data_IF_234102975697
#
_entry.id   IF_234102975697
#
_cell.length_a   1.000
_cell.length_b   1.000
_cell.length_c   1.000
_cell.angle_alpha   90.00
_cell.angle_beta   90.00
_cell.angle_gamma   90.00
#
_symmetry.space_group_name_H-M   'P 1'
#
loop_
_entity.id
_entity.type
_entity.pdbx_description
1 polymer ?
#
# COMPACT_ATOMS: atom_id res chain seq x y z
N UNK A 1 34.31 -1.03 16.54
CA UNK A 1 33.06 -0.35 17.18
C UNK A 1 32.58 0.00 15.26
N UNK A 2 33.13 -0.09 14.56
CA UNK A 2 32.66 0.54 12.74
C UNK A 2 32.08 -0.17 12.26
N UNK A 3 31.98 -1.77 12.36
CA UNK A 3 31.30 -2.73 11.70
C UNK A 3 29.85 -2.69 11.78
N UNK A 4 29.08 -2.07 12.39
CA UNK A 4 27.48 -2.21 13.04
C UNK A 4 26.89 -1.62 12.28
N UNK A 5 27.22 0.02 11.85
CA UNK A 5 26.76 1.13 11.46
C UNK A 5 26.81 1.05 10.06
N UNK A 6 28.03 0.02 9.35
CA UNK A 6 27.53 -0.23 8.22
C UNK A 6 26.47 -1.43 7.83
N UNK A 7 26.44 -2.41 8.45
CA UNK A 7 25.34 -3.47 7.98
C UNK A 7 23.78 -2.84 7.81
N UNK A 8 23.42 -1.96 8.56
CA UNK A 8 22.36 -1.03 8.73
C UNK A 8 21.99 -0.19 7.33
N UNK A 9 23.34 0.61 6.65
CA UNK A 9 22.94 0.77 5.64
C UNK A 9 22.39 0.13 4.26
N UNK A 10 22.99 -1.37 4.27
CA UNK A 10 22.70 -2.06 3.09
C UNK A 10 21.68 -2.93 3.22
N UNK A 11 20.79 -2.81 4.31
CA UNK A 11 19.00 -3.19 4.43
C UNK A 11 18.37 -1.69 4.13
N UNK A 12 18.79 -0.59 4.24
CA UNK A 12 17.73 0.38 4.23
C UNK A 12 18.02 1.54 3.12
N UNK A 13 19.42 0.82 2.41
CA UNK A 13 19.70 1.85 1.05
C UNK A 13 18.50 0.94 -0.02
N UNK A 14 18.25 0.02 -0.26
CA UNK A 14 16.97 -0.57 -0.89
C UNK A 14 15.80 0.52 -0.89
N UNK A 15 14.94 0.62 0.93
CA UNK A 15 13.94 1.50 0.75
C UNK A 15 14.13 2.95 0.60
N UNK A 16 15.24 3.27 0.64
CA UNK A 16 15.87 4.75 0.11
C UNK A 16 16.31 5.78 -0.91
N UNK A 17 16.34 4.47 -1.85
CA UNK A 17 16.85 5.01 -3.45
C UNK A 17 15.85 4.37 -4.35
N UNK A 18 15.84 4.69 -5.70
CA UNK A 18 15.24 4.47 -6.65
C UNK A 18 16.37 4.67 -8.19
N UNK A 19 16.60 3.73 -8.59
CA UNK A 19 17.46 3.66 -10.08
C UNK A 19 16.19 3.92 -11.54
N UNK A 20 16.02 5.21 -12.19
CA UNK A 20 15.48 5.68 -13.05
C UNK A 20 15.64 4.78 -14.13
N UNK A 21 15.08 4.02 -15.39
CA UNK A 21 15.85 3.76 -16.72
C UNK A 21 16.93 4.49 -17.14
N UNK A 22 17.11 5.73 -16.62
CA UNK A 22 17.76 6.41 -17.24
C UNK A 22 19.31 6.72 -15.94
N UNK A 23 19.32 5.41 -15.59
CA UNK A 23 20.25 5.32 -14.61
C UNK A 23 20.31 6.66 -13.42
N UNK A 24 19.62 7.38 -13.34
CA UNK A 24 19.69 7.95 -12.40
C UNK A 24 19.58 7.81 -10.81
N UNK A 25 19.59 7.46 -9.86
CA UNK A 25 19.66 7.50 -8.64
C UNK A 25 18.62 8.25 -7.95
N UNK A 26 17.58 8.15 -7.64
CA UNK A 26 16.70 9.01 -6.73
C UNK A 26 16.63 8.55 -5.13
N UNK A 27 17.07 9.84 -4.69
CA UNK A 27 16.50 9.06 -2.99
C UNK A 27 15.31 9.49 -2.22
N UNK A 28 14.61 8.66 -2.29
CA UNK A 28 13.07 8.55 -1.75
C UNK A 28 13.72 8.99 -0.42
N UNK A 29 13.10 10.20 0.32
CA UNK A 29 12.74 10.27 1.38
C UNK A 29 11.09 10.15 2.04
N UNK A 30 11.17 8.75 2.98
CA UNK A 30 10.27 8.64 3.30
C UNK A 30 9.80 9.73 4.72
N UNK A 31 8.72 10.45 5.03
CA UNK A 31 8.64 11.76 5.49
C UNK A 31 7.00 11.10 6.14
N UNK A 32 6.26 12.53 7.24
CA UNK A 32 5.11 12.15 7.91
C UNK A 32 4.00 11.92 6.50
N UNK A 33 4.64 12.70 5.44
CA UNK A 33 3.02 12.78 4.19
C UNK A 33 3.86 11.97 3.27
N UNK A 34 4.26 10.75 3.07
CA UNK A 34 4.52 9.87 2.03
C UNK A 34 5.20 8.54 2.64
N UNK A 35 5.25 7.57 2.03
CA UNK A 35 5.75 6.05 2.44
C UNK A 35 6.64 5.50 0.87
N UNK A 36 7.26 4.60 1.15
CA UNK A 36 7.92 4.24 0.34
C UNK A 36 6.98 2.73 0.68
N UNK A 37 6.15 2.40 -1.06
CA UNK A 37 5.87 0.89 -1.08
C UNK A 37 6.41 0.36 -2.04
N UNK A 38 6.53 -1.00 -1.96
CA UNK A 38 6.79 -2.13 -3.45
C UNK A 38 5.55 -2.01 -4.31
N UNK A 39 5.72 -1.62 -5.65
CA UNK A 39 4.78 -1.58 -6.16
C UNK A 39 3.93 -2.93 -6.83
N UNK A 40 4.87 -4.10 -6.94
CA UNK A 40 4.58 -5.43 -7.45
C UNK A 40 3.23 -5.45 -5.78
N UNK A 41 3.63 -5.00 -4.56
CA UNK A 41 2.28 -5.18 -4.02
C UNK A 41 0.89 -4.79 -4.01
N UNK A 42 1.22 -3.20 -4.41
CA UNK A 42 0.25 -2.74 -4.56
C UNK A 42 -0.75 -3.14 -6.23
N UNK A 43 -0.51 -3.21 -6.81
CA UNK A 43 -0.90 -3.97 -8.17
C UNK A 43 -1.45 -5.45 -7.65
N UNK A 44 -0.91 -6.22 -6.82
CA UNK A 44 -1.78 -7.68 -6.31
C UNK A 44 -3.27 -7.65 -5.92
N UNK A 45 -3.57 -6.14 -5.55
CA UNK A 45 -5.17 -6.19 -4.76
C UNK A 45 -4.63 -6.95 -3.48
N UNK A 46 -3.75 -6.98 -2.69
CA UNK A 46 -3.57 -7.46 -1.39
C UNK A 46 -3.96 -6.84 -0.15
N UNK A 47 -3.73 -5.85 -0.21
CA UNK A 47 -5.52 -4.55 0.48
C UNK A 47 -6.38 -3.90 -0.09
N UNK A 48 -7.34 -4.60 0.70
CA UNK A 48 -8.84 -4.24 -0.22
C UNK A 48 -9.73 -3.60 0.18
N UNK A 49 -10.85 -3.39 -0.29
CA UNK A 49 -11.99 -2.69 0.63
C UNK A 49 -12.55 -3.84 1.34
N UNK A 50 -13.04 -3.19 2.66
CA UNK A 50 -13.59 -3.99 3.54
C UNK A 50 -15.18 -4.50 2.97
N UNK A 51 -15.60 -5.58 3.16
CA UNK A 51 -17.16 -6.15 2.49
C UNK A 51 -18.20 -6.26 3.70
N UNK A 52 -18.39 -4.63 4.35
CA UNK A 52 -19.20 -4.17 5.23
C UNK A 52 -20.87 -5.09 4.62
N UNK A 53 -21.35 -5.66 5.28
CA UNK A 53 -22.37 -6.83 5.20
C UNK A 53 -22.73 -7.70 4.68
N UNK A 54 -21.57 -8.79 4.29
CA UNK A 54 -21.90 -9.77 4.35
C UNK A 54 -21.55 -11.56 5.18
N UNK A 55 -22.49 -12.47 5.11
CA UNK A 55 -21.87 -13.67 6.22
C UNK A 55 -20.58 -14.29 5.86
N UNK A 56 -19.84 -13.49 5.00
CA UNK A 56 -18.22 -13.79 4.29
C UNK A 56 -17.71 -12.69 5.11
N UNK A 57 -17.89 -11.83 5.52
CA UNK A 57 -17.01 -11.04 6.24
C UNK A 57 -16.93 -11.36 7.27
N UNK A 58 -17.03 -12.68 8.06
CA UNK A 58 -16.16 -13.22 9.27
C UNK A 58 -15.38 -13.03 9.15
N UNK A 59 -14.44 -12.67 10.45
CA UNK A 59 -12.74 -12.93 11.03
C UNK A 59 -12.45 -14.16 10.19
N UNK A 60 -11.32 -14.35 9.73
CA UNK A 60 -10.31 -15.41 9.24
C UNK A 60 -11.05 -16.33 7.99
N UNK A 61 -11.48 -15.53 7.44
CA UNK A 61 -11.40 -15.83 6.20
C UNK A 61 -9.96 -15.80 4.97
N UNK A 62 -9.46 -17.07 4.78
CA UNK A 62 -8.31 -16.92 3.74
C UNK A 62 -8.59 -16.69 2.78
N UNK A 63 -7.65 -15.79 2.04
CA UNK A 63 -7.63 -15.27 0.94
C UNK A 63 -6.40 -15.41 0.34
N UNK A 64 -6.31 -16.62 -1.14
CA UNK A 64 -5.34 -16.12 -1.96
C UNK A 64 -5.38 -15.91 -3.16
N UNK A 65 -4.34 -14.86 -3.17
CA UNK A 65 -4.02 -14.24 -4.37
C UNK A 65 -2.49 -14.39 -5.53
N UNK A 66 -2.88 -15.02 -6.36
CA UNK A 66 -2.05 -15.22 -7.78
C UNK A 66 -0.85 -14.02 -7.77
N UNK A 67 0.19 -14.19 -7.52
CA UNK A 67 1.60 -13.00 -7.37
C UNK A 67 2.34 -13.47 -8.54
N UNK A 68 2.04 -14.28 -9.35
CA UNK A 68 2.86 -14.65 -10.33
C UNK A 68 3.51 -13.64 -11.05
N UNK A 69 2.49 -13.37 -12.06
CA UNK A 69 2.92 -12.25 -13.22
C UNK A 69 3.93 -10.78 -12.06
N UNK A 70 3.54 -10.43 -10.75
CA UNK A 70 4.08 -9.43 -10.22
C UNK A 70 4.98 -9.43 -9.30
N UNK A 71 5.28 -10.84 -9.38
CA UNK A 71 7.00 -11.42 -8.30
C UNK A 71 7.71 -11.88 -9.38
N UNK A 72 7.37 -12.53 -10.51
CA UNK A 72 8.27 -13.69 -11.52
C UNK A 72 9.51 -12.88 -11.88
N UNK A 73 10.18 -11.79 -11.36
CA UNK A 73 10.94 -11.04 -11.74
C UNK A 73 11.81 -10.97 -10.52
N UNK A 74 11.25 -11.74 -9.48
CA UNK A 74 12.67 -11.75 -8.47
C UNK A 74 13.60 -12.66 -8.43
N UNK A 75 14.97 -12.28 -8.29
CA UNK A 75 16.01 -12.96 -8.35
C UNK A 75 15.67 -14.13 -7.68
N UNK A 76 15.64 -14.41 -6.68
CA UNK A 76 14.85 -15.62 -5.99
C UNK A 76 14.19 -16.66 -7.24
N UNK A 77 13.42 -16.01 -7.78
CA UNK A 77 12.36 -17.04 -9.02
C UNK A 77 13.12 -17.14 -9.84
N UNK A 78 13.88 -16.30 -10.49
CA UNK A 78 14.46 -16.63 -11.97
C UNK A 78 15.64 -17.79 -11.44
N UNK A 79 16.25 -17.42 -10.93
CA UNK A 79 17.61 -18.29 -9.79
C UNK A 79 17.15 -20.03 -9.49
N UNK A 80 16.14 -20.30 -9.25
CA UNK A 80 15.51 -21.34 -8.26
C UNK A 80 14.82 -21.80 -9.60
N UNK A 81 14.04 -21.14 -10.52
CA UNK A 81 13.00 -21.55 -11.91
C UNK A 81 11.60 -21.18 -11.01
N UNK A 82 11.15 -20.95 -10.21
CA UNK A 82 10.31 -20.79 -9.35
C UNK A 82 8.68 -20.19 -10.62
N UNK A 83 7.91 -20.88 -11.03
CA UNK A 83 6.73 -21.02 -11.85
C UNK A 83 5.66 -20.36 -11.27
N UNK A 84 5.38 -20.83 -10.30
CA UNK A 84 3.81 -20.29 -9.21
C UNK A 84 4.22 -19.79 -8.19
N UNK A 85 3.88 -18.38 -7.94
CA UNK A 85 3.77 -17.69 -7.20
C UNK A 85 2.12 -17.57 -6.09
N UNK A 86 1.71 -17.23 -5.10
CA UNK A 86 0.79 -17.20 -4.30
C UNK A 86 0.99 -16.66 -2.90
N UNK A 87 0.16 -15.44 -2.80
CA UNK A 87 0.07 -15.35 -1.59
C UNK A 87 -1.32 -15.80 -0.91
N UNK A 88 -0.78 -16.30 0.23
CA UNK A 88 -2.16 -16.56 0.88
C UNK A 88 -1.90 -16.51 2.35
N UNK A 89 -3.47 -16.21 2.99
CA UNK A 89 -3.51 -15.54 4.11
C UNK A 89 -4.72 -14.62 4.96
N UNK A 90 -4.85 -14.08 6.07
CA UNK A 90 -5.97 -13.45 5.93
C UNK A 90 -6.16 -12.00 5.21
N UNK A 91 -7.87 -11.91 4.70
CA UNK A 91 -7.88 -10.66 3.86
C UNK A 91 -7.52 -9.72 4.42
N UNK A 92 -6.74 -8.38 3.79
CA UNK A 92 -6.53 -7.09 4.43
C UNK A 92 -6.86 -5.96 3.94
N UNK A 93 -7.37 -5.18 5.03
CA UNK A 93 -8.02 -3.92 4.33
C UNK A 93 -7.07 -3.10 4.11
N UNK A 94 -7.94 -1.94 3.43
CA UNK A 94 -7.53 -0.02 3.38
C UNK A 94 -7.40 0.53 4.58
N UNK A 95 -8.40 0.18 5.92
CA UNK A 95 -8.34 1.61 6.82
C UNK A 95 -7.37 1.10 7.84
N UNK A 96 -7.13 -0.33 7.81
CA UNK A 96 -6.46 -0.84 9.16
C UNK A 96 -5.16 -1.57 8.89
N UNK A 97 -5.15 -2.36 7.91
CA UNK A 97 -4.25 -3.25 7.71
C UNK A 97 -3.01 -2.59 6.77
N UNK A 98 -3.62 -2.13 6.02
CA UNK A 98 -3.04 -1.07 4.57
C UNK A 98 -1.75 -0.03 5.45
N UNK A 99 -2.72 0.92 6.61
CA UNK A 99 -2.19 1.80 7.62
C UNK A 99 -1.35 1.13 8.50
N UNK A 100 -1.34 -0.21 9.31
CA UNK A 100 -0.85 -0.94 9.82
C UNK A 100 1.13 -1.16 8.95
N UNK A 101 0.63 -1.95 7.33
CA UNK A 101 1.55 -2.25 6.67
C UNK A 101 2.56 -0.49 6.61
N UNK A 102 2.16 0.36 5.94
CA UNK A 102 2.89 1.36 5.79
C UNK A 102 4.16 1.96 6.94
N UNK A 103 3.20 1.37 8.39
CA UNK A 103 3.43 1.53 9.36
C UNK A 103 4.74 0.90 9.37
N UNK A 104 5.00 -0.61 9.68
CA UNK A 104 5.56 -1.45 9.13
C UNK A 104 6.92 -0.69 8.42
N UNK A 105 6.73 -0.78 7.26
CA UNK A 105 7.84 0.15 6.23
C UNK A 105 8.52 1.60 7.08
N UNK A 106 7.26 2.01 7.08
CA UNK A 106 7.84 3.42 7.93
C UNK A 106 8.87 3.35 8.84
N UNK A 107 8.89 2.08 9.80
CA UNK A 107 9.40 2.06 11.33
C UNK A 107 10.93 1.77 10.49
N UNK A 108 11.32 0.78 9.87
CA UNK A 108 12.46 0.20 9.14
C UNK A 108 13.22 1.54 8.60
N UNK A 109 12.37 2.49 7.53
CA UNK A 109 13.05 3.68 7.45
C UNK A 109 13.37 4.44 8.27
N UNK A 110 13.12 4.66 9.50
CA UNK A 110 13.44 5.43 10.39
C UNK A 110 13.78 5.38 11.61
N UNK A 111 14.03 3.90 12.27
CA UNK A 111 14.43 3.31 13.26
C UNK A 111 15.62 3.07 13.07
N UNK A 112 16.60 2.56 13.67
CA UNK A 112 17.53 1.35 13.73
C UNK A 112 17.22 0.20 13.88
N UNK A 113 17.47 -0.22 13.01
CA UNK A 113 17.46 -2.09 12.60
C UNK A 113 18.55 -2.92 13.24
N UNK A 114 18.50 -3.91 14.13
CA UNK A 114 19.58 -4.65 14.42
C UNK A 114 19.19 -6.09 13.86
N UNK A 115 19.87 -5.94 12.31
CA UNK A 115 19.69 -7.22 11.31
C UNK A 115 18.38 -6.70 10.80
N UNK A 116 17.66 -7.63 10.64
CA UNK A 116 15.86 -7.89 10.12
C UNK A 116 14.86 -7.17 10.99
N UNK A 117 15.60 -6.82 12.22
CA UNK A 117 14.38 -6.36 13.02
C UNK A 117 14.29 -4.73 13.73
N UNK A 118 13.11 -4.42 13.88
CA UNK A 118 13.40 -3.12 14.50
C UNK A 118 12.29 -2.66 15.37
N UNK A 119 12.85 -2.48 16.45
CA UNK A 119 12.09 -2.46 17.82
C UNK A 119 12.13 -0.62 18.03
N UNK A 120 10.88 -0.72 18.73
CA UNK A 120 10.16 1.07 18.52
C UNK A 120 9.15 1.17 19.54
N UNK A 121 8.92 2.37 20.71
CA UNK A 121 8.22 2.33 21.23
C UNK A 121 6.87 2.47 20.77
N UNK A 122 5.80 1.62 21.27
CA UNK A 122 4.17 1.38 20.60
C UNK A 122 3.35 2.88 20.28
N UNK A 123 4.07 4.04 20.67
CA UNK A 123 3.21 5.36 20.43
C UNK A 123 4.08 5.49 19.16
N UNK A 124 5.25 5.42 19.27
CA UNK A 124 5.84 6.37 18.14
C UNK A 124 5.53 5.05 16.79
N UNK A 125 5.19 3.83 17.02
CA UNK A 125 4.93 2.85 15.97
C UNK A 125 3.63 3.32 15.63
N UNK A 126 2.62 3.93 16.54
CA UNK A 126 1.17 4.55 16.44
C UNK A 126 1.64 5.76 14.94
N UNK A 127 2.52 6.56 15.28
CA UNK A 127 2.86 7.65 14.43
C UNK A 127 3.24 7.31 13.05
N UNK A 128 4.11 6.38 13.10
CA UNK A 128 4.62 5.28 11.78
C UNK A 128 3.47 4.73 10.87
N UNK A 129 2.34 4.56 11.51
CA UNK A 129 0.91 4.25 10.86
C UNK A 129 0.58 5.70 10.28
N UNK A 130 0.77 6.47 10.92
CA UNK A 130 0.10 7.31 10.46
C UNK A 130 -1.36 7.87 10.92
N UNK A 131 -1.42 7.33 12.30
CA UNK A 131 -2.49 7.75 13.23
C UNK A 131 -2.04 8.72 13.77
N UNK A 132 -3.44 9.95 14.21
CA UNK A 132 -2.88 10.85 15.33
C UNK A 132 -2.63 10.28 16.54
N UNK A 133 -1.24 10.58 17.66
CA UNK A 133 -0.99 9.99 18.56
C UNK A 133 -1.28 10.51 19.91
N UNK A 134 -2.65 11.46 19.65
CA UNK A 134 -2.88 11.96 20.87
C UNK A 134 -4.23 10.96 21.58
N UNK A 135 -4.38 9.54 21.50
CA UNK A 135 -5.15 8.82 22.76
C UNK A 135 -3.99 7.17 21.93
N UNK A 136 -3.50 7.01 23.01
CA UNK A 136 -2.76 5.52 22.93
C UNK A 136 -4.11 4.18 23.44
N UNK A 137 -5.26 4.52 23.32
CA UNK A 137 -6.48 3.54 23.80
C UNK A 137 -6.40 2.18 23.79
N UNK A 138 -7.18 1.86 24.75
CA UNK A 138 -6.83 0.30 24.49
C UNK A 138 -7.25 -0.41 23.39
N UNK A 139 -8.52 0.23 23.06
CA UNK A 139 -9.10 0.16 21.40
C UNK A 139 -8.19 0.23 20.57
N UNK A 140 -7.06 1.01 20.46
CA UNK A 140 -6.41 1.24 19.24
C UNK A 140 -5.13 0.22 19.40
N UNK A 141 -4.61 0.00 20.36
CA UNK A 141 -3.26 -1.58 20.80
C UNK A 141 -4.50 -2.74 20.41
N UNK A 142 -5.51 -2.65 20.60
CA UNK A 142 -6.55 -4.35 20.44
C UNK A 142 -5.84 -4.07 18.85
N UNK A 143 -6.39 -3.07 18.36
CA UNK A 143 -6.49 -2.76 16.33
C UNK A 143 -5.60 -2.75 15.78
N UNK A 144 -4.69 -2.45 15.93
CA UNK A 144 -2.74 -2.76 15.77
C UNK A 144 -2.40 -4.27 15.53
N UNK A 145 -2.75 -4.37 16.90
CA UNK A 145 -2.71 -6.20 17.63
C UNK A 145 -3.36 -7.14 16.50
N UNK A 146 -4.62 -6.65 16.52
CA UNK A 146 -5.16 -7.71 15.03
C UNK A 146 -4.48 -7.66 13.54
N UNK A 147 -4.36 -5.63 13.29
CA UNK A 147 -3.80 -5.45 11.65
C UNK A 147 -1.86 -6.35 12.10
N UNK A 148 -1.28 -6.61 13.04
CA UNK A 148 -0.28 -7.13 13.13
C UNK A 148 -0.14 -8.60 12.61
N UNK A 149 -1.45 -9.25 13.41
CA UNK A 149 -1.44 -10.51 13.36
C UNK A 149 -1.97 -11.49 11.99
N UNK A 150 -3.22 -10.13 11.21
CA UNK A 150 -3.38 -10.47 10.11
C UNK A 150 -2.50 -10.58 8.61
N UNK A 151 -1.36 -9.29 9.10
CA UNK A 151 -0.06 -9.33 8.30
C UNK A 151 0.67 -10.53 8.69
N UNK A 152 1.08 -11.13 9.67
CA UNK A 152 1.66 -12.00 9.90
C UNK A 152 1.47 -13.29 8.89
N UNK A 153 0.16 -13.79 9.11
CA UNK A 153 -0.36 -14.86 8.35
C UNK A 153 -0.39 -14.76 6.95
N UNK A 154 0.05 -13.70 6.31
CA UNK A 154 0.25 -14.10 5.19
C UNK A 154 1.11 -14.29 4.54
N UNK A 155 1.81 -15.85 4.33
CA UNK A 155 2.40 -16.45 3.44
C UNK A 155 2.50 -16.17 1.72
N UNK A 156 3.92 -15.80 1.84
CA UNK A 156 4.28 -16.05 -0.15
C UNK A 156 4.89 -17.55 -0.62
N UNK A 157 4.18 -18.11 -1.39
CA UNK A 157 4.89 -19.99 -1.63
C UNK A 157 4.85 -19.35 -2.77
N UNK A 158 6.18 -19.90 -3.39
CA UNK A 158 7.32 -20.34 -4.58
C UNK A 158 6.91 -21.98 -4.58
N UNK A 159 6.37 -22.17 -6.03
CA UNK A 159 6.67 -23.57 -6.86
C UNK A 159 7.29 -23.42 -7.77
N UNK A 160 7.60 -24.71 -8.33
CA UNK A 160 8.72 -25.15 -9.68
C UNK A 160 9.34 -25.75 -9.53
N UNK A 161 9.64 -26.38 -10.52
CA UNK A 161 11.23 -27.64 -10.71
C UNK A 161 11.08 -28.70 -9.62
N UNK A 162 9.57 -28.83 -8.70
CA UNK A 162 10.09 -29.95 -8.10
C UNK A 162 10.18 -29.26 -6.45
N UNK A 163 10.42 -28.14 -6.15
CA UNK A 163 10.84 -27.26 -5.13
C UNK A 163 9.80 -26.39 -4.80
N UNK A 164 9.56 -26.14 -3.35
CA UNK A 164 9.07 -25.39 -2.57
C UNK A 164 9.69 -24.47 -1.40
N UNK A 165 9.22 -23.02 -1.63
CA UNK A 165 9.79 -22.29 -0.80
C UNK A 165 8.53 -21.04 -0.44
N UNK A 166 8.36 -21.36 1.22
CA UNK A 166 7.64 -20.78 1.86
C UNK A 166 8.44 -19.39 2.63
N UNK A 167 7.70 -18.78 2.69
CA UNK A 167 8.18 -17.51 3.30
C UNK A 167 6.76 -16.01 3.89
N UNK A 168 6.94 -15.09 4.61
CA UNK A 168 5.94 -14.38 5.45
C UNK A 168 6.08 -12.87 4.83
N UNK A 169 5.07 -11.97 4.92
CA UNK A 169 5.00 -11.04 4.56
C UNK A 169 5.65 -10.39 5.69
N UNK A 170 5.71 -10.33 6.76
CA UNK A 170 5.87 -10.41 8.06
C UNK A 170 6.45 -11.36 8.85
N UNK A 171 7.97 -12.03 8.82
CA UNK A 171 7.75 -12.88 10.17
C UNK A 171 7.55 -12.75 11.27
N UNK A 172 8.31 -11.82 11.66
CA UNK A 172 7.24 -12.00 13.03
C UNK A 172 7.04 -10.37 13.50
N UNK A 173 6.23 -10.39 14.32
CA UNK A 173 5.54 -9.53 15.30
C UNK A 173 5.18 -9.74 16.93
N UNK A 174 6.34 -8.83 17.54
CA UNK A 174 6.27 -8.89 18.83
C UNK A 174 5.93 -7.67 19.38
N UNK A 175 5.01 -7.84 20.96
CA UNK A 175 4.19 -6.51 21.24
C UNK A 175 4.56 -6.62 22.99
N UNK A 176 5.36 -5.62 23.33
CA UNK A 176 5.04 -5.86 24.40
C UNK A 176 4.63 -4.54 25.26
N UNK A 177 3.32 -5.04 26.21
CA UNK A 177 2.45 -4.02 27.11
C UNK A 177 3.07 -3.38 28.14
N UNK A 178 3.91 -3.93 28.74
CA UNK A 178 4.84 -3.86 30.17
C UNK A 178 5.50 -2.55 30.12
N UNK A 179 6.33 -2.81 28.57
CA UNK A 179 7.68 -1.91 28.41
C UNK A 179 7.10 -0.95 26.94
N UNK A 180 5.88 -1.15 26.90
CA UNK A 180 5.43 -0.22 25.48
C UNK A 180 6.29 -0.87 24.47
N UNK A 181 6.58 -1.65 23.85
CA UNK A 181 7.56 -1.66 23.35
C UNK A 181 6.69 -2.61 21.36
N UNK A 182 7.22 -2.24 20.30
CA UNK A 182 6.38 -2.92 19.68
C UNK A 182 7.82 -3.74 18.42
N UNK A 183 8.48 -4.91 18.54
CA UNK A 183 9.44 -5.30 17.95
C UNK A 183 8.74 -6.05 16.52
N UNK A 184 9.62 -6.12 15.34
CA UNK A 184 8.82 -6.12 14.02
C UNK A 184 10.03 -6.76 12.59
N UNK A 185 9.83 -8.11 13.01
CA UNK A 185 10.84 -8.66 11.92
C UNK A 185 10.52 -9.12 10.36
N UNK A 186 10.81 -8.21 9.91
CA UNK A 186 11.09 -8.49 8.36
C UNK A 186 11.32 -9.46 7.75
N UNK A 187 11.70 -10.33 6.78
CA UNK A 187 12.03 -11.28 5.50
C UNK A 187 13.07 -10.83 5.09
N UNK A 188 14.07 -11.20 5.58
CA UNK A 188 15.33 -10.40 4.42
C UNK A 188 15.14 -10.90 3.03
N UNK A 189 14.66 -12.07 2.79
CA UNK A 189 14.27 -12.39 1.21
C UNK A 189 13.04 -11.47 0.53
N UNK A 190 12.17 -11.14 1.22
CA UNK A 190 11.07 -10.15 0.71
C UNK A 190 11.89 -8.21 0.86
N UNK A 191 12.98 -8.14 1.63
CA UNK A 191 13.64 -7.28 1.01
C UNK A 191 13.97 -6.84 -0.58
N UNK A 192 13.63 -7.58 -1.59
CA UNK A 192 14.32 -7.98 -2.82
C UNK A 192 13.00 -7.04 -3.57
N UNK A 193 11.51 -7.38 -2.85
CA UNK A 193 10.48 -6.59 -3.14
C UNK A 193 10.73 -5.03 -3.41
N UNK A 194 11.50 -4.54 -2.50
CA UNK A 194 12.25 -3.10 -2.05
C UNK A 194 13.34 -3.19 -2.93
N UNK A 195 14.58 -4.01 -3.53
CA UNK A 195 15.02 -3.41 -4.27
C UNK A 195 14.99 -4.16 -6.09
N UNK A 196 13.76 -4.68 -6.50
CA UNK A 196 13.11 -4.79 -7.45
C UNK A 196 12.63 -3.26 -8.10
N UNK A 197 12.54 -3.53 -9.70
CA UNK A 197 11.96 -2.57 -10.05
C UNK A 197 10.59 -1.94 -10.02
N UNK A 198 10.88 -0.88 -9.94
CA UNK A 198 9.36 0.35 -9.59
C UNK A 198 8.78 0.19 -8.17
N UNK A 199 9.45 0.98 -7.18
CA UNK A 199 8.61 1.91 -6.10
C UNK A 199 8.19 2.62 -6.35
N UNK A 200 7.24 3.38 -5.08
CA UNK A 200 6.49 4.41 -5.72
C UNK A 200 6.23 4.83 -3.92
N UNK A 201 6.32 6.19 -4.20
CA UNK A 201 5.82 7.25 -3.39
C UNK A 201 5.10 7.79 -3.07
N UNK A 202 4.63 7.21 -2.37
CA UNK A 202 2.42 6.93 -1.65
C UNK A 202 2.70 8.21 -1.02
N UNK A 203 1.59 9.49 -1.33
CA UNK A 203 1.11 10.59 -0.55
C UNK A 203 0.28 10.25 0.26
N UNK A 204 0.76 9.79 1.77
CA UNK A 204 -0.44 9.75 2.70
C UNK A 204 -1.61 10.99 2.86
N UNK A 205 -1.15 12.10 2.34
CA UNK A 205 -1.98 13.37 2.35
C UNK A 205 -3.45 12.98 1.64
N UNK A 206 -3.64 11.85 0.29
CA UNK A 206 -4.73 11.33 -0.66
C UNK A 206 -5.49 10.52 0.21
N UNK A 207 -4.94 9.49 0.89
CA UNK A 207 -4.87 8.14 1.85
C UNK A 207 -6.32 8.77 3.04
N UNK A 208 -5.72 10.11 3.45
CA UNK A 208 -6.48 11.29 4.43
C UNK A 208 -7.56 11.69 4.07
N UNK A 209 -7.76 12.36 3.03
CA UNK A 209 -8.47 12.71 1.95
C UNK A 209 -9.90 11.87 2.01
N UNK A 210 -9.34 10.61 1.67
CA UNK A 210 -9.91 9.52 0.78
C UNK A 210 -10.74 8.36 2.37
N UNK A 211 -10.80 9.32 3.56
CA UNK A 211 -11.08 8.73 5.02
C UNK A 211 -12.37 7.97 4.46
N UNK A 212 -12.49 6.36 4.97
CA UNK A 212 -13.66 5.52 5.15
C UNK A 212 -13.86 5.16 4.03
N UNK A 213 -13.42 5.82 2.17
CA UNK A 213 -13.45 5.42 0.70
C UNK A 213 -12.17 4.40 0.78
N UNK A 214 -13.09 3.65 0.90
CA UNK A 214 -11.23 2.14 0.78
C UNK A 214 -11.33 1.18 -0.05
N UNK A 215 -13.26 1.23 -1.45
CA UNK A 215 -12.29 1.42 -2.52
C UNK A 215 -11.57 2.49 -3.50
N UNK A 216 -11.39 3.67 -2.76
CA UNK A 216 -11.33 4.53 -3.63
C UNK A 216 -9.44 4.76 -3.12
N UNK A 217 -9.11 4.50 -1.46
CA UNK A 217 -7.97 4.05 -1.32
C UNK A 217 -7.52 3.06 -2.10
N UNK A 218 -7.82 2.10 -2.25
CA UNK A 218 -7.32 1.08 -2.70
C UNK A 218 -7.25 1.11 -4.46
N UNK A 219 -7.74 2.04 -4.96
CA UNK A 219 -8.07 2.30 -6.23
C UNK A 219 -6.22 3.44 -6.26
N UNK A 220 -6.43 3.86 -5.34
CA UNK A 220 -5.42 5.51 -5.40
C UNK A 220 -4.08 4.72 -5.03
N UNK A 221 -3.75 3.87 -4.31
CA UNK A 221 -2.35 2.66 -4.38
C UNK A 221 -2.09 2.37 -5.85
N UNK A 222 -2.94 1.28 -6.38
CA UNK A 222 -2.82 1.00 -7.71
C UNK A 222 -2.65 1.97 -8.84
N UNK A 223 -3.44 3.17 -8.82
CA UNK A 223 -2.70 3.91 -10.48
C UNK A 223 -1.41 4.39 -9.86
N UNK A 224 -0.87 4.95 -8.55
CA UNK A 224 -0.16 5.51 -8.26
C UNK A 224 1.01 4.01 -8.63
N UNK A 225 0.62 2.63 -8.52
CA UNK A 225 1.46 1.65 -8.82
C UNK A 225 2.09 1.70 -10.36
N UNK A 226 1.32 2.29 -10.95
CA UNK A 226 1.53 2.67 -13.00
C UNK A 226 1.99 3.28 -13.35
N UNK A 227 3.00 3.49 -14.23
CA UNK A 227 3.86 4.45 -15.24
C UNK A 227 2.78 5.90 -14.86
N UNK A 228 3.40 6.74 -15.20
CA UNK A 228 3.23 8.31 -15.35
C UNK A 228 2.05 8.00 -16.25
N UNK A 229 1.84 7.64 -17.43
CA UNK A 229 1.51 7.74 -18.62
C UNK A 229 0.60 5.90 -19.06
N UNK A 230 -0.13 5.56 -17.92
CA UNK A 230 -0.43 4.02 -18.09
C UNK A 230 -1.63 3.75 -19.43
N UNK A 231 -0.89 2.87 -20.23
CA UNK A 231 -2.02 2.51 -21.17
C UNK A 231 -4.05 2.49 -20.43
N UNK A 232 -4.88 2.92 -21.33
CA UNK A 232 -6.15 3.00 -20.63
C UNK A 232 -6.37 1.88 -20.06
N UNK A 233 -7.30 2.04 -18.68
CA UNK A 233 -7.04 0.65 -17.93
C UNK A 233 -8.45 0.02 -18.04
N UNK A 234 -8.90 -1.13 -18.07
CA UNK A 234 -10.02 -1.37 -18.11
C UNK A 234 -10.74 -1.86 -16.67
N UNK A 235 -11.98 -1.33 -17.33
CA UNK A 235 -13.24 -1.35 -16.12
C UNK A 235 -12.71 -2.90 -15.48
N UNK A 236 -12.37 -4.17 -16.10
CA UNK A 236 -12.40 -5.21 -15.57
C UNK A 236 -11.18 -5.72 -14.55
N UNK A 237 -10.24 -4.66 -15.29
CA UNK A 237 -8.60 -4.65 -14.36
C UNK A 237 -8.89 -3.77 -13.29
N UNK A 238 -9.67 -3.27 -12.67
CA UNK A 238 -10.32 -1.93 -11.67
C UNK A 238 -10.82 -3.18 -10.71
N UNK A 239 -11.60 -3.68 -11.32
CA UNK A 239 -12.49 -4.89 -10.19
C UNK A 239 -11.87 -6.20 -9.66
N UNK A 240 -10.52 -6.44 -10.58
CA UNK A 240 -9.75 -7.15 -10.08
C UNK A 240 -8.82 -6.72 -8.85
N UNK A 241 -8.37 -5.38 -9.14
CA UNK A 241 -7.83 -5.21 -8.27
C UNK A 241 -8.07 -4.22 -6.67
N UNK A 242 -9.91 -4.35 -6.83
CA UNK A 242 -10.85 -4.33 -5.51
C UNK A 242 -11.17 -5.46 -4.91
N UNK A 243 -11.14 -6.58 -6.33
CA UNK A 243 -11.57 -8.29 -5.25
C UNK A 243 -12.36 -8.15 -4.98
N UNK A 244 -13.23 -7.72 -4.96
CA UNK A 244 -14.86 -7.91 -4.08
C UNK A 244 -15.88 -8.71 -4.75
N UNK A 245 -16.22 -9.43 -3.56
CA UNK A 245 -17.20 -11.03 -3.43
C UNK A 245 -18.77 -10.30 -4.10
N UNK A 246 -18.68 -9.24 -4.47
CA UNK A 246 -20.23 -8.77 -4.90
C UNK A 246 -20.58 -9.00 -6.62
N UNK A 247 -21.51 -8.92 -7.05
CA UNK A 247 -21.85 -8.74 -8.80
C UNK A 247 -21.21 -8.40 -8.99
N UNK A 248 -20.89 -8.51 -10.43
CA UNK A 248 -20.42 -7.46 -11.57
C UNK A 248 -21.11 -6.51 -11.54
N UNK A 249 -22.33 -5.91 -11.83
CA UNK A 249 -22.70 -4.59 -11.73
C UNK A 249 -22.27 -3.64 -10.63
N UNK A 250 -22.54 -4.51 -9.74
CA UNK A 250 -22.07 -3.69 -8.22
C UNK A 250 -20.36 -3.14 -8.05
N UNK A 251 -19.71 -4.50 -8.57
CA UNK A 251 -18.46 -4.09 -8.23
C UNK A 251 -18.32 -2.63 -9.45
N UNK A 252 -18.85 -2.74 -10.59
CA UNK A 252 -18.73 -1.42 -11.88
C UNK A 252 -18.80 0.27 -11.34
N UNK A 253 -20.24 -0.22 -10.45
CA UNK A 253 -20.68 1.04 -9.55
C UNK A 253 -19.79 1.32 -8.77
N UNK A 254 -19.07 0.54 -7.66
CA UNK A 254 -18.14 0.74 -7.23
C UNK A 254 -17.02 1.02 -7.54
N UNK A 255 -16.50 0.71 -8.81
CA UNK A 255 -15.41 1.14 -9.14
C UNK A 255 -15.71 2.63 -9.87
N UNK A 256 -16.66 3.05 -10.71
CA UNK A 256 -16.93 4.08 -10.97
C UNK A 256 -17.00 5.03 -10.19
N UNK A 257 -17.40 5.28 -8.86
CA UNK A 257 -17.41 6.06 -7.74
C UNK A 257 -16.73 6.07 -7.22
N UNK A 258 -15.62 4.94 -6.84
CA UNK A 258 -13.79 5.09 -6.87
C UNK A 258 -13.14 6.25 -7.25
N UNK A 259 -13.14 5.91 -8.72
CA UNK A 259 -12.81 7.04 -9.67
C UNK A 259 -13.29 8.26 -9.74
N UNK A 260 -14.48 8.34 -9.14
CA UNK A 260 -15.05 10.02 -9.19
C UNK A 260 -14.64 10.48 -7.64
N UNK A 261 -14.69 9.84 -6.66
CA UNK A 261 -13.84 10.10 -5.29
C UNK A 261 -12.73 10.21 -5.78
N UNK A 262 -12.03 9.75 -6.37
CA UNK A 262 -10.01 10.26 -6.82
C UNK A 262 -10.36 11.55 -7.71
N UNK A 263 -11.39 11.85 -8.28
CA UNK A 263 -11.40 12.72 -9.24
C UNK A 263 -11.88 14.52 -8.23
N UNK A 264 -12.89 13.95 -7.53
CA UNK A 264 -13.25 15.10 -6.13
C UNK A 264 -12.32 15.62 -5.60
N UNK A 265 -11.29 14.60 -5.19
CA UNK A 265 -10.12 15.76 -4.06
C UNK A 265 -8.95 15.77 -4.87
N UNK A 266 -9.63 15.69 -6.13
CA UNK A 266 -8.03 16.62 -6.88
C UNK A 266 -6.97 15.56 -7.43
N UNK A 267 -7.07 14.29 -7.48
CA UNK A 267 -5.92 13.06 -7.66
C UNK A 267 -5.97 12.65 -9.05
N UNK A 268 -6.89 13.08 -9.69
CA UNK A 268 -6.85 12.43 -10.96
C UNK A 268 -7.58 13.44 -11.74
N UNK A 269 -7.46 13.47 -13.17
CA UNK A 269 -8.69 13.86 -14.36
C UNK A 269 -8.59 12.69 -15.03
N UNK A 270 -9.54 11.73 -15.77
CA UNK A 270 -9.85 10.79 -16.42
C UNK A 270 -11.42 11.10 -17.61
N UNK A 271 -11.02 10.19 -18.67
CA UNK A 271 -12.20 10.08 -19.55
C UNK A 271 -12.38 8.37 -19.32
N UNK A 272 -14.01 8.03 -19.41
CA UNK A 272 -14.59 7.06 -19.21
C UNK A 272 -14.80 6.44 -21.12
N UNK A 273 -14.27 5.34 -21.60
CA UNK A 273 -14.69 5.59 -23.03
C UNK A 273 -15.06 3.76 -23.12
N UNK A 274 -16.18 3.06 -23.93
CA UNK A 274 -16.50 2.07 -24.31
C UNK A 274 -15.72 1.74 -25.53
N UNK A 275 -14.96 0.31 -25.75
CA UNK A 275 -14.60 0.00 -26.87
C UNK A 275 -15.30 -1.42 -27.06
N UNK A 276 -16.05 -1.81 -27.65
CA UNK A 276 -16.58 -2.71 -27.74
C UNK A 276 -17.82 -2.92 -26.87
N UNK A 277 -17.42 -4.19 -26.26
CA UNK A 277 -18.45 -4.85 -25.20
C UNK A 277 -17.77 -4.24 -23.35
N UNK A 278 -16.52 -3.51 -23.85
CA UNK A 278 -15.73 -3.52 -22.81
C UNK A 278 -15.35 -2.15 -22.00
N UNK A 279 -15.30 -1.57 -21.15
CA UNK A 279 -15.13 -0.14 -20.71
C UNK A 279 -13.62 -0.11 -20.17
N UNK A 280 -13.08 1.34 -20.57
CA UNK A 280 -12.01 1.59 -20.59
C UNK A 280 -11.53 3.50 -19.68
N UNK A 281 -10.98 3.32 -18.65
CA UNK A 281 -10.63 4.50 -17.84
C UNK A 281 -9.21 4.66 -18.83
N UNK A 282 -9.60 6.43 -19.47
CA UNK A 282 -8.20 6.83 -19.81
C UNK A 282 -7.72 7.77 -18.91
N UNK A 283 -6.91 7.82 -18.46
CA UNK A 283 -5.95 8.98 -17.11
C UNK A 283 -5.34 9.57 -18.04
N UNK A 284 -5.72 11.59 -17.78
CA UNK A 284 -5.35 11.93 -18.42
C UNK A 284 -4.26 13.15 -17.87
N UNK A 285 -4.18 12.94 -16.11
CA UNK A 285 -3.26 13.14 -15.05
C UNK A 285 -3.38 13.05 -13.85
N UNK A 286 -2.65 13.05 -13.20
CA UNK A 286 -2.51 12.47 -12.03
C UNK A 286 -1.54 13.82 -11.04
N UNK A 287 -2.17 13.98 -9.34
CA UNK A 287 -2.30 15.05 -9.27
C UNK A 287 -1.20 14.45 -7.46
N UNK A 288 -0.93 13.43 -7.22
CA UNK A 288 -0.54 13.17 -5.55
C UNK A 288 -0.53 13.42 -4.76
N UNK A 289 0.27 14.45 -4.36
CA UNK A 289 0.56 15.99 -3.52
C UNK A 289 -1.03 16.15 -3.50
N UNK A 290 -1.88 16.57 -4.42
CA UNK A 290 -2.97 17.09 -4.40
C UNK A 290 -3.07 19.37 -3.90
N UNK A 291 -1.82 19.35 -4.40
CA UNK A 291 -1.12 20.84 -4.47
C UNK A 291 -2.18 21.77 -5.22
N UNK A 292 -2.81 21.17 -6.87
CA UNK A 292 -3.41 21.99 -7.22
C UNK A 292 -4.74 22.74 -6.61
N UNK A 293 -5.76 21.92 -5.34
CA UNK A 293 -6.57 22.25 -4.93
C UNK A 293 -6.58 23.58 -4.19
N UNK A 294 -5.04 24.69 -3.93
CA UNK A 294 -5.33 25.20 -2.86
C UNK A 294 -5.39 26.74 -3.60
N UNK A 295 -5.41 26.65 -4.91
CA UNK A 295 -6.16 27.74 -5.76
C UNK A 295 -7.69 27.71 -5.82
N UNK A 296 -8.12 26.85 -5.70
CA UNK A 296 -9.72 27.08 -6.13
C UNK A 296 -10.38 27.50 -4.81
N UNK A 297 -10.14 26.66 -3.71
CA UNK A 297 -10.75 27.41 -2.18
C UNK A 297 -10.61 28.37 -2.41
N UNK A 298 -9.43 29.29 -2.83
CA UNK A 298 -9.06 30.93 -2.36
C UNK A 298 -10.12 31.79 -3.71
N UNK A 299 -10.78 30.98 -4.64
CA UNK A 299 -11.73 31.63 -5.52
C UNK A 299 -12.77 31.64 -5.42
N UNK A 300 -13.67 30.67 -5.02
CA UNK A 300 -14.80 30.50 -4.22
C UNK A 300 -15.19 31.60 -2.48
N UNK A 301 -13.67 32.25 -2.56
CA UNK A 301 -14.05 32.97 -1.50
C UNK A 301 -13.72 34.51 -1.46
N UNK A 302 -14.10 34.91 -2.93
CA UNK A 302 -13.81 35.67 -3.80
C UNK A 302 -15.40 36.74 -3.94
N UNK A 303 -16.26 36.12 -4.08
CA UNK A 303 -17.27 36.07 -4.72
C UNK A 303 -18.21 36.83 -3.18
N UNK A 304 -18.26 36.51 -2.54
CA UNK A 304 -18.60 37.80 -1.08
C UNK A 304 -18.13 38.57 -1.20
N UNK A 305 -18.50 39.80 -1.58
CA UNK A 305 -18.24 41.08 -1.15
C UNK A 305 -19.45 41.84 -1.73
N UNK A 306 -20.32 42.07 -1.51
CA UNK A 306 -21.23 42.97 -1.39
C UNK A 306 -21.07 44.13 -1.65
N UNK A 307 -21.02 45.62 -3.01
CA UNK A 307 -21.17 46.34 -2.91
C UNK A 307 -22.48 47.15 -2.58
N UNK A 308 -21.95 47.87 -1.51
CA UNK A 308 -23.17 48.78 -0.59
C UNK A 308 -22.83 50.53 -1.67
N UNK A 309 -23.63 51.42 -2.04
CA UNK A 309 -23.79 52.41 -2.65
C UNK A 309 -23.62 53.16 -1.13
#
# INVERSE_FOLDING_TARGET
MADKESENKALLEPFLSVTKNSGEVIQLHPNKNNTVQPVALMRLGLFVPTLKSTARGKSGAMASTDATKELKNLSLVKSEGYEKITITGARLDMDNDFKTWAGIIQSFSRYPSKGDTVTLPFIDFVKMCGIPSANSSAALRKRLDASLRRIATNTLSFEGNGKAYHTHLVQSAYYDREKDLVRIQADPKLFELYNFDHKVLLQLRAISRLKRKESAQALYTYLESLPTNPAPISLARLRMRLNLGSKTTTQNHVVRRAMEQLKEIGYLDYSEVKRGRSVFFIIHSRTPKLDGMSNLESIDSLDEIEFED
#
